data_IF_316751145408
#
_entry.id   IF_316751145408
#
_cell.length_a   1.000
_cell.length_b   1.000
_cell.length_c   1.000
_cell.angle_alpha   90.00
_cell.angle_beta   90.00
_cell.angle_gamma   90.00
#
_symmetry.space_group_name_H-M   'P 1'
#
loop_
_entity.id
_entity.type
_entity.pdbx_description
1 polymer ?
#
# COMPACT_ATOMS: atom_id res chain seq x y z
N UNK A 1 -21.65 -4.86 14.53
CA UNK A 1 -21.18 -5.44 13.08
C UNK A 1 -21.56 -6.83 13.14
N UNK A 2 -22.02 -7.11 12.39
CA UNK A 2 -22.79 -8.89 11.52
C UNK A 2 -21.37 -9.68 12.38
N UNK A 3 -21.93 -10.79 13.29
CA UNK A 3 -20.63 -11.66 14.01
C UNK A 3 -20.01 -12.45 12.86
N UNK A 4 -18.88 -12.42 12.59
CA UNK A 4 -17.98 -13.36 11.78
C UNK A 4 -18.06 -14.53 12.08
N UNK A 5 -18.94 -15.54 11.20
CA UNK A 5 -18.57 -17.13 11.60
C UNK A 5 -17.54 -18.14 10.65
N UNK A 6 -17.48 -16.83 9.34
CA UNK A 6 -16.58 -17.65 8.20
C UNK A 6 -15.73 -16.49 8.11
N UNK A 7 -14.69 -16.69 7.48
CA UNK A 7 -13.44 -15.85 6.41
C UNK A 7 -12.99 -16.67 5.72
N UNK A 8 -13.17 -16.02 4.50
CA UNK A 8 -12.27 -16.33 3.07
C UNK A 8 -11.17 -15.69 2.90
N UNK A 9 -9.89 -15.99 3.07
CA UNK A 9 -8.70 -15.72 2.59
C UNK A 9 -8.69 -15.62 1.07
N UNK A 10 -8.90 -13.96 0.46
CA UNK A 10 -8.53 -14.03 -1.19
C UNK A 10 -6.94 -13.70 -1.49
N UNK A 11 -6.12 -14.67 -0.84
CA UNK A 11 -4.89 -14.55 -0.72
C UNK A 11 -4.21 -16.05 -0.91
N UNK A 12 -2.66 -16.01 -1.08
CA UNK A 12 -2.17 -17.74 -1.34
C UNK A 12 -0.63 -17.50 -0.07
N UNK A 13 -0.45 -18.92 0.24
CA UNK A 13 1.00 -18.85 0.52
C UNK A 13 1.40 -18.20 2.04
N UNK A 14 1.83 -17.85 2.42
CA UNK A 14 1.86 -17.42 4.00
C UNK A 14 0.74 -17.13 4.52
N UNK A 15 0.66 -15.63 3.68
CA UNK A 15 -0.33 -14.25 4.51
C UNK A 15 -1.66 -15.26 4.37
N UNK A 16 -2.32 -15.87 3.66
CA UNK A 16 -2.99 -16.77 3.92
C UNK A 16 -3.75 -17.72 5.41
N UNK A 17 -2.47 -18.34 5.53
CA UNK A 17 -2.28 -19.67 6.52
C UNK A 17 -1.88 -18.40 7.93
N UNK A 18 -1.50 -17.49 7.72
CA UNK A 18 -1.67 -16.30 8.88
C UNK A 18 -2.82 -15.84 9.19
N UNK A 19 -3.38 -15.43 8.12
CA UNK A 19 -5.38 -15.31 8.54
C UNK A 19 -5.78 -16.36 8.98
N UNK A 20 -5.75 -17.32 8.39
CA UNK A 20 -6.36 -18.83 8.85
C UNK A 20 -6.24 -19.05 10.12
N UNK A 21 -4.85 -19.01 11.34
CA UNK A 21 -4.50 -19.21 12.02
C UNK A 21 -5.27 -18.16 13.34
N UNK A 22 -5.26 -16.99 13.17
CA UNK A 22 -5.89 -15.92 13.40
C UNK A 22 -7.42 -16.01 13.52
N UNK A 23 -7.92 -16.64 12.55
CA UNK A 23 -9.27 -17.42 12.36
C UNK A 23 -9.81 -18.40 13.15
N UNK A 24 -9.00 -19.60 13.39
CA UNK A 24 -9.10 -20.40 14.44
C UNK A 24 -8.32 -20.07 15.62
N UNK A 25 -7.95 -19.05 15.85
CA UNK A 25 -7.77 -19.11 17.49
C UNK A 25 -9.12 -18.67 17.77
N UNK A 26 -9.79 -17.68 16.95
CA UNK A 26 -10.91 -17.19 17.17
C UNK A 26 -11.84 -17.79 17.41
N UNK A 27 -11.97 -19.01 17.17
CA UNK A 27 -13.31 -20.02 17.06
C UNK A 27 -13.67 -19.43 15.46
N UNK A 28 -13.30 -19.25 14.67
CA UNK A 28 -13.93 -18.76 13.27
C UNK A 28 -13.71 -19.89 11.98
N UNK A 29 -14.52 -20.43 11.38
CA UNK A 29 -14.41 -21.09 9.94
C UNK A 29 -13.63 -20.32 9.14
N UNK A 30 -12.69 -21.29 7.85
CA UNK A 30 -11.57 -20.63 7.62
C UNK A 30 -12.10 -21.23 5.86
N UNK A 31 -12.11 -20.38 4.66
CA UNK A 31 -11.94 -21.05 3.46
C UNK A 31 -11.09 -19.97 2.96
N UNK A 32 -10.28 -21.48 2.14
CA UNK A 32 -9.05 -20.56 1.29
C UNK A 32 -9.64 -20.91 -0.90
N UNK A 33 -9.10 -19.95 -1.17
CA UNK A 33 -8.72 -20.41 -3.00
C UNK A 33 -7.67 -21.03 -3.50
N UNK A 34 -7.37 -21.44 -4.10
CA UNK A 34 -6.61 -21.41 -5.05
C UNK A 34 -6.61 -21.76 -6.87
N UNK A 35 -5.81 -21.16 -7.19
CA UNK A 35 -5.41 -21.67 -8.62
C UNK A 35 -5.14 -22.77 -9.06
N UNK A 36 -5.37 -23.42 -10.16
CA UNK A 36 -4.88 -24.58 -10.39
C UNK A 36 -4.08 -24.81 -10.59
N UNK A 37 -2.89 -24.49 -10.58
CA UNK A 37 -1.39 -24.34 -10.76
C UNK A 37 -0.98 -23.84 -9.27
N UNK A 38 -1.54 -23.75 -8.22
CA UNK A 38 -1.57 -23.77 -6.77
C UNK A 38 -2.07 -24.88 -5.98
N UNK A 39 -2.49 -26.51 -6.75
CA UNK A 39 -3.44 -27.19 -6.33
C UNK A 39 -2.68 -27.83 -5.13
N UNK A 40 -1.48 -27.90 -5.24
CA UNK A 40 -0.29 -28.78 -3.79
C UNK A 40 0.11 -27.01 -3.02
N UNK A 41 -0.51 -26.05 -3.31
CA UNK A 41 0.08 -25.11 -2.08
C UNK A 41 -0.57 -25.44 -0.79
N UNK A 42 0.30 -25.08 0.09
CA UNK A 42 0.37 -25.49 1.97
C UNK A 42 -1.05 -25.03 1.82
N UNK A 43 -1.67 -23.39 1.60
CA UNK A 43 -2.39 -22.71 2.20
C UNK A 43 -3.95 -23.36 1.88
N UNK A 44 -3.86 -23.90 1.02
CA UNK A 44 -5.07 -25.07 0.68
C UNK A 44 -5.67 -25.89 1.64
N UNK A 45 -4.33 -26.50 1.93
CA UNK A 45 -4.71 -27.58 3.39
C UNK A 45 -4.57 -27.01 4.97
N UNK A 46 -4.37 -25.78 4.93
CA UNK A 46 -4.54 -24.99 6.18
C UNK A 46 -5.78 -24.46 6.98
N UNK A 47 -6.79 -25.16 6.56
CA UNK A 47 -8.10 -24.16 5.95
C UNK A 47 -9.26 -25.03 5.72
N UNK A 48 -10.33 -24.88 6.77
CA UNK A 48 -11.98 -25.55 6.75
C UNK A 48 -12.37 -26.02 5.70
N UNK A 49 -11.94 -25.72 4.79
CA UNK A 49 -12.99 -25.87 3.05
C UNK A 49 -11.77 -24.58 1.88
N UNK A 50 -11.76 -25.36 0.76
CA UNK A 50 -11.01 -24.64 -0.53
C UNK A 50 -11.44 -24.84 -1.51
N UNK A 51 -11.16 -23.85 -2.52
CA UNK A 51 -11.95 -23.45 -3.95
C UNK A 51 -11.03 -23.64 -5.01
N UNK A 52 -11.49 -23.83 -5.88
CA UNK A 52 -10.41 -23.46 -7.20
C UNK A 52 -11.40 -22.06 -7.87
N UNK A 53 -10.17 -21.27 -7.90
CA UNK A 53 -11.11 -19.85 -8.35
C UNK A 53 -10.01 -19.32 -9.59
N UNK A 54 -10.71 -18.96 -10.33
CA UNK A 54 -10.65 -18.20 -12.37
C UNK A 54 -10.15 -19.49 -12.86
N UNK A 55 -11.01 -20.27 -12.95
CA UNK A 55 -10.73 -21.49 -14.00
C UNK A 55 -10.80 -21.37 -15.19
N UNK A 56 -9.44 -21.59 -16.21
CA UNK A 56 -9.13 -21.35 -17.21
C UNK A 56 -8.26 -19.88 -17.51
N UNK A 57 -8.01 -19.43 -16.38
CA UNK A 57 -7.01 -18.08 -16.04
C UNK A 57 -5.63 -18.69 -15.56
N UNK A 58 -4.88 -17.73 -16.44
CA UNK A 58 -3.73 -18.10 -15.73
C UNK A 58 -3.34 -17.52 -14.32
N UNK A 59 -2.30 -18.33 -13.32
CA UNK A 59 -2.07 -18.51 -12.00
C UNK A 59 -2.08 -17.35 -11.09
N UNK A 60 -2.05 -15.99 -11.80
CA UNK A 60 -1.80 -14.54 -11.15
C UNK A 60 -3.21 -14.38 -11.10
N UNK A 61 -3.49 -14.63 -12.53
CA UNK A 61 -5.04 -13.55 -13.06
C UNK A 61 -6.07 -13.92 -11.92
N UNK A 62 -6.11 -15.68 -11.76
CA UNK A 62 -7.07 -16.26 -11.02
C UNK A 62 -7.21 -15.22 -9.77
N UNK A 63 -6.28 -14.92 -9.12
CA UNK A 63 -6.29 -14.32 -7.94
C UNK A 63 -6.60 -13.11 -8.00
N UNK A 64 -6.69 -12.58 -9.26
CA UNK A 64 -7.03 -11.20 -9.14
C UNK A 64 -8.87 -10.86 -9.88
N UNK A 65 -9.13 -12.37 -9.75
CA UNK A 65 -10.81 -12.68 -10.40
C UNK A 65 -11.67 -12.43 -9.47
N UNK A 66 -12.35 -11.19 -9.08
CA UNK A 66 -13.08 -10.37 -8.21
C UNK A 66 -14.39 -11.31 -8.00
N UNK A 67 -15.17 -11.47 -9.68
CA UNK A 67 -16.63 -12.26 -9.98
C UNK A 67 -16.38 -13.79 -9.62
N UNK A 68 -15.01 -14.25 -9.94
CA UNK A 68 -15.06 -15.60 -9.42
C UNK A 68 -14.98 -16.09 -7.60
N UNK A 69 -14.03 -14.87 -6.91
CA UNK A 69 -13.85 -14.73 -5.56
C UNK A 69 -15.62 -14.39 -4.96
N UNK A 70 -15.83 -13.33 -5.19
CA UNK A 70 -17.27 -13.37 -4.86
C UNK A 70 -18.12 -14.49 -5.10
N UNK A 71 -18.22 -15.06 -6.17
CA UNK A 71 -19.22 -16.48 -6.25
C UNK A 71 -18.79 -17.18 -5.27
N UNK A 72 -16.97 -17.88 -4.76
CA UNK A 72 -17.07 -18.62 -4.02
C UNK A 72 -17.67 -18.23 -2.62
N UNK A 73 -17.69 -16.70 -2.31
CA UNK A 73 -17.76 -16.53 -1.17
C UNK A 73 -18.82 -16.76 -0.75
N UNK A 74 -19.92 -16.44 -1.92
CA UNK A 74 -21.59 -16.76 -1.78
C UNK A 74 -22.30 -17.81 -1.85
N UNK A 75 -21.50 -18.95 -2.73
CA UNK A 75 -21.42 -20.42 -2.19
C UNK A 75 -21.21 -21.39 -1.31
N UNK A 76 -20.03 -20.75 -0.28
CA UNK A 76 -19.21 -20.86 0.65
C UNK A 76 -20.09 -20.38 2.05
N UNK A 77 -20.83 -19.28 1.64
CA UNK A 77 -21.56 -18.33 1.97
C UNK A 77 -20.64 -18.09 3.55
N UNK A 78 -19.82 -17.58 3.18
CA UNK A 78 -18.46 -16.76 3.77
C UNK A 78 -19.55 -15.66 4.52
N UNK A 79 -19.01 -14.81 5.72
CA UNK A 79 -19.57 -13.80 6.44
C UNK A 79 -18.29 -12.61 6.22
N UNK A 80 -17.14 -12.75 5.67
CA UNK A 80 -15.92 -11.58 5.62
C UNK A 80 -14.60 -12.36 5.07
N UNK A 81 -14.27 -11.60 4.34
CA UNK A 81 -13.39 -11.39 3.12
C UNK A 81 -11.81 -10.72 3.36
N UNK A 82 -11.04 -11.48 3.90
CA UNK A 82 -9.48 -10.90 4.22
C UNK A 82 -8.46 -11.07 3.30
N UNK A 83 -8.48 -10.01 2.62
CA UNK A 83 -7.33 -10.06 1.31
C UNK A 83 -5.88 -10.26 1.32
N UNK A 84 -5.44 -10.12 2.55
CA UNK A 84 -4.19 -10.09 2.77
C UNK A 84 -3.39 -9.09 2.28
N UNK A 85 -2.04 -8.84 1.54
CA UNK A 85 -1.44 -7.97 1.09
C UNK A 85 -1.07 -8.16 -0.21
N UNK A 86 -0.82 -7.33 -0.82
CA UNK A 86 -1.06 -7.52 -2.52
C UNK A 86 -1.76 -8.07 -3.27
N UNK A 87 -2.01 -8.34 -4.20
CA UNK A 87 -2.65 -8.87 -4.95
C UNK A 87 -4.18 -8.01 -4.93
N UNK A 88 -5.46 -8.31 -4.45
CA UNK A 88 -7.43 -7.12 -3.97
C UNK A 88 -6.73 -6.74 -3.41
N UNK A 89 -5.90 -6.53 -2.18
CA UNK A 89 -5.91 -5.93 -0.93
C UNK A 89 -6.00 -4.25 -0.93
N UNK A 90 -5.39 -3.56 -2.12
CA UNK A 90 -5.82 -2.12 -2.05
C UNK A 90 -7.12 -2.16 -3.04
N UNK A 91 -7.99 -3.04 -3.41
CA UNK A 91 -8.35 -2.70 -4.56
C UNK A 91 -9.79 -2.17 -4.08
N UNK A 92 -10.45 -0.90 -4.37
CA UNK A 92 -11.72 -0.56 -3.82
C UNK A 92 -12.92 -1.31 -4.39
N UNK A 93 -12.74 -2.04 -5.94
CA UNK A 93 -13.65 -2.32 -6.28
C UNK A 93 -13.76 -3.95 -5.76
N UNK A 94 -13.00 -4.53 -5.22
CA UNK A 94 -13.07 -5.74 -4.05
C UNK A 94 -13.96 -5.17 -2.71
N UNK A 95 -13.18 -4.14 -2.38
CA UNK A 95 -14.25 -3.88 -1.46
C UNK A 95 -15.63 -3.89 -1.69
N UNK A 96 -15.76 -2.74 -2.68
CA UNK A 96 -17.22 -2.50 -3.08
C UNK A 96 -18.11 -3.66 -3.29
N UNK A 97 -17.67 -4.76 -3.69
CA UNK A 97 -18.49 -5.78 -4.27
C UNK A 97 -18.38 -6.62 -3.38
N UNK A 98 -17.42 -6.83 -2.17
CA UNK A 98 -17.89 -7.06 -0.81
C UNK A 98 -19.42 -6.68 -0.24
N UNK A 99 -19.17 -5.47 -0.18
CA UNK A 99 -20.48 -4.51 0.38
C UNK A 99 -21.23 -4.85 -0.32
N UNK A 100 -21.45 -5.04 -2.02
CA UNK A 100 -22.89 -4.89 -2.53
C UNK A 100 -23.94 -6.50 -2.20
N UNK A 101 -22.59 -7.68 -1.69
CA UNK A 101 -22.84 -8.87 -1.53
C UNK A 101 -23.42 -9.49 -0.19
N UNK A 102 -23.21 -7.92 1.05
CA UNK A 102 -23.38 -8.52 2.08
C UNK A 102 -22.21 -9.21 2.92
N UNK A 103 -20.99 -9.54 2.15
CA UNK A 103 -19.73 -9.82 2.79
C UNK A 103 -19.08 -8.71 3.87
N UNK A 104 -18.42 -9.18 4.48
CA UNK A 104 -17.67 -7.95 5.07
C UNK A 104 -16.10 -7.80 4.72
N UNK A 105 -15.66 -6.73 4.43
CA UNK A 105 -13.94 -6.48 3.66
C UNK A 105 -13.16 -6.59 4.74
N UNK A 106 -12.46 -7.30 5.11
CA UNK A 106 -11.53 -6.98 6.35
C UNK A 106 -10.04 -6.20 5.88
N UNK A 107 -10.99 -4.74 6.05
CA UNK A 107 -9.79 -4.10 5.50
C UNK A 107 -10.43 -2.19 5.71
N UNK A 108 -9.85 -1.30 5.20
CA UNK A 108 -10.72 -0.10 4.89
C UNK A 108 -11.31 0.01 4.36
N UNK A 109 -12.80 1.06 4.21
CA UNK A 109 -13.68 1.13 2.97
C UNK A 109 -12.85 1.50 2.12
N UNK A 110 -14.02 1.46 0.86
CA UNK A 110 -13.20 1.82 -0.54
C UNK A 110 -13.07 3.35 -1.12
N UNK A 111 -13.82 4.12 0.21
CA UNK A 111 -13.34 5.73 -0.17
C UNK A 111 -11.94 5.92 -0.09
N UNK A 112 -11.45 5.19 1.56
CA UNK A 112 -10.02 5.03 2.28
C UNK A 112 -9.45 4.54 1.25
N UNK A 113 -9.54 3.54 0.55
CA UNK A 113 -8.72 2.48 -0.37
C UNK A 113 -8.37 3.55 -1.72
N UNK A 114 -9.63 3.91 -1.73
CA UNK A 114 -9.47 5.24 -3.35
C UNK A 114 -8.50 6.40 -2.78
N UNK A 115 -8.52 7.15 -1.71
CA UNK A 115 -7.90 8.13 -1.14
C UNK A 115 -6.23 7.33 -1.31
N UNK A 116 -5.82 6.64 -0.78
CA UNK A 116 -4.49 5.83 -0.93
C UNK A 116 -3.99 5.59 -1.34
N UNK A 117 -4.83 5.18 -2.82
CA UNK A 117 -4.25 4.23 -3.66
C UNK A 117 -3.57 5.18 -4.94
N UNK A 118 -4.41 6.28 -4.89
CA UNK A 118 -3.70 7.70 -5.43
C UNK A 118 -2.57 8.53 -4.65
N UNK A 119 -1.27 8.04 -5.06
CA UNK A 119 -0.06 9.25 -4.33
C UNK A 119 -0.46 10.82 -4.58
N UNK A 120 -0.79 11.49 -5.62
CA UNK A 120 -1.13 12.73 -4.85
C UNK A 120 -2.37 13.09 -4.31
N UNK A 121 -3.39 12.08 -4.33
CA UNK A 121 -4.59 12.36 -3.17
C UNK A 121 -4.16 11.87 -1.70
N UNK A 122 -3.14 10.90 -1.82
CA UNK A 122 -2.67 10.37 0.07
C UNK A 122 -1.38 11.54 0.57
N UNK A 123 -0.57 12.36 -0.88
CA UNK A 123 0.28 13.34 -0.18
C UNK A 123 -1.03 14.44 0.26
N UNK A 124 -2.37 15.04 -0.27
CA UNK A 124 -2.97 16.17 -0.06
C UNK A 124 -3.40 15.80 1.36
N UNK A 125 -4.10 14.45 1.66
CA UNK A 125 -3.82 13.97 2.94
C UNK A 125 -3.33 14.28 3.92
N UNK A 126 -2.28 14.07 3.64
CA UNK A 126 -0.63 14.24 4.14
C UNK A 126 -0.64 16.06 4.74
N UNK A 127 -0.88 16.37 3.42
CA UNK A 127 -0.80 17.79 3.65
C UNK A 127 -1.93 18.79 4.67
N UNK A 128 -2.83 18.22 4.24
CA UNK A 128 -4.51 18.65 5.35
C UNK A 128 -4.11 18.19 6.56
N UNK A 129 -3.37 17.11 7.19
CA UNK A 129 -2.99 16.88 8.15
C UNK A 129 -1.86 17.64 8.91
N UNK A 130 -1.94 18.85 8.38
CA UNK A 130 -0.21 19.25 8.62
C UNK A 130 0.78 18.42 8.87
N UNK A 131 1.14 17.22 7.89
CA UNK A 131 2.46 16.85 7.88
C UNK A 131 2.94 17.09 6.49
N UNK A 132 4.33 17.15 6.49
CA UNK A 132 5.54 17.48 6.04
C UNK A 132 5.34 16.35 4.80
N UNK A 133 5.06 16.67 3.77
CA UNK A 133 5.53 15.53 2.47
C UNK A 133 6.40 15.92 1.94
N UNK A 134 7.40 14.63 0.87
CA UNK A 134 8.23 15.23 0.17
C UNK A 134 8.24 16.24 -0.87
N UNK A 135 8.90 17.59 -1.03
CA UNK A 135 8.78 18.45 -1.43
C UNK A 135 9.10 17.85 -3.11
N UNK A 136 7.65 18.15 -4.45
CA UNK A 136 7.50 17.25 -5.44
C UNK A 136 7.06 18.46 -6.47
N UNK A 137 6.62 18.32 -7.36
CA UNK A 137 6.48 18.89 -8.78
C UNK A 137 5.88 17.13 -10.04
N UNK A 138 4.15 17.97 -9.58
CA UNK A 138 3.69 17.28 -11.31
C UNK A 138 3.88 17.80 -12.44
N UNK A 139 4.15 16.38 -13.29
CA UNK A 139 4.53 16.50 -14.35
C UNK A 139 3.40 16.88 -15.44
N UNK A 140 2.74 17.56 -15.99
CA UNK A 140 1.54 17.86 -16.96
C UNK A 140 2.03 18.46 -18.41
N UNK A 141 1.47 18.36 -19.29
CA UNK A 141 1.43 19.09 -20.26
C UNK A 141 1.52 20.60 -20.02
N UNK A 142 0.75 21.06 -19.35
CA UNK A 142 0.46 22.82 -19.39
C UNK A 142 2.20 23.01 -18.93
N UNK A 143 2.60 22.30 -17.97
CA UNK A 143 3.60 22.80 -16.97
C UNK A 143 5.12 22.70 -17.66
N UNK A 144 5.15 21.55 -18.87
CA UNK A 144 6.38 20.74 -19.38
C UNK A 144 7.63 22.26 -19.52
N UNK A 145 7.07 23.04 -20.00
CA UNK A 145 8.22 24.35 -20.23
C UNK A 145 8.70 25.20 -19.00
N UNK A 146 8.11 24.81 -17.96
CA UNK A 146 8.33 25.35 -16.73
C UNK A 146 8.39 24.47 -15.27
N UNK A 147 8.92 23.28 -15.73
CA UNK A 147 8.77 21.98 -14.72
C UNK A 147 10.55 22.13 -14.06
N UNK A 148 10.80 22.64 -15.02
CA UNK A 148 12.78 22.40 -14.80
C UNK A 148 12.87 23.77 -13.49
N UNK A 149 12.37 24.70 -13.94
CA UNK A 149 12.23 25.75 -12.81
C UNK A 149 11.75 25.61 -11.67
N UNK A 150 10.38 25.08 -11.70
CA UNK A 150 10.19 24.12 -10.19
C UNK A 150 10.98 23.46 -9.90
N UNK A 151 11.91 22.23 -10.31
CA UNK A 151 12.76 21.43 -10.13
C UNK A 151 13.85 22.06 -9.45
N UNK A 152 14.55 23.08 -10.19
CA UNK A 152 15.52 23.97 -9.45
C UNK A 152 15.30 24.62 -7.97
N UNK A 153 14.16 25.13 -7.60
CA UNK A 153 13.51 25.36 -6.61
C UNK A 153 13.65 24.54 -5.26
N UNK A 154 13.25 23.22 -5.90
CA UNK A 154 13.44 21.71 -4.67
C UNK A 154 15.13 21.76 -4.99
N UNK A 155 16.11 22.03 -5.97
CA UNK A 155 17.43 21.60 -6.22
C UNK A 155 17.68 20.08 -6.05
N UNK A 156 18.39 20.31 -6.75
CA UNK A 156 18.93 18.20 -7.14
C UNK A 156 20.01 17.86 -6.43
N UNK A 157 19.97 16.42 -5.78
CA UNK A 157 19.43 15.56 -6.85
C UNK A 157 17.87 15.15 -6.79
N UNK A 158 17.41 14.68 -7.62
CA UNK A 158 15.98 14.76 -7.58
C UNK A 158 15.43 13.28 -8.52
N UNK A 159 14.07 12.87 -8.17
CA UNK A 159 14.15 11.37 -8.48
C UNK A 159 12.26 11.52 -9.61
N UNK A 160 12.60 11.22 -10.34
CA UNK A 160 11.77 11.14 -10.89
C UNK A 160 10.53 9.26 -11.10
N UNK A 161 9.47 9.93 -10.82
CA UNK A 161 8.55 8.65 -10.38
C UNK A 161 7.00 8.66 -10.98
N UNK A 162 6.82 7.66 -11.55
CA UNK A 162 5.40 7.20 -12.20
C UNK A 162 4.05 7.25 -10.91
N UNK A 163 3.03 8.03 -11.44
CA UNK A 163 1.80 7.82 -10.42
C UNK A 163 1.43 7.05 -10.11
N UNK A 164 1.74 6.33 -11.08
CA UNK A 164 0.76 4.70 -10.74
C UNK A 164 1.63 3.19 -10.60
N UNK A 165 2.97 3.50 -10.32
CA UNK A 165 4.23 2.43 -10.39
C UNK A 165 3.98 2.24 -8.70
N UNK A 166 3.95 1.06 -8.67
CA UNK A 166 5.00 0.26 -7.19
C UNK A 166 5.89 -0.51 -7.11
N UNK A 167 7.01 -0.80 -6.28
CA UNK A 167 7.39 -1.60 -5.89
C UNK A 167 8.86 -1.49 -6.67
N UNK A 168 9.33 -0.05 -6.70
CA UNK A 168 10.47 0.23 -6.98
C UNK A 168 10.80 0.44 -8.72
N UNK A 169 9.93 -0.23 -9.79
CA UNK A 169 10.32 0.07 -10.64
C UNK A 169 9.72 1.65 -11.37
N UNK A 170 10.22 2.12 -12.08
CA UNK A 170 10.06 3.21 -12.74
C UNK A 170 10.20 4.15 -12.04
N UNK A 171 11.76 4.57 -11.34
CA UNK A 171 12.14 5.46 -10.51
C UNK A 171 13.95 5.85 -11.23
N UNK A 172 13.86 6.90 -11.27
CA UNK A 172 15.23 7.67 -11.93
C UNK A 172 16.07 8.49 -11.08
N UNK A 173 17.29 8.49 -10.45
CA UNK A 173 17.77 9.98 -9.73
C UNK A 173 18.34 10.33 -10.89
N UNK A 174 17.90 11.76 -10.99
CA UNK A 174 18.19 13.22 -11.79
C UNK A 174 19.57 13.74 -10.70
N UNK A 175 20.57 14.25 -11.57
CA UNK A 175 21.25 14.34 -10.62
C UNK A 175 21.78 16.26 -11.31
N UNK A 176 21.17 16.84 -12.69
CA UNK A 176 21.57 17.84 -13.10
C UNK A 176 20.28 18.05 -13.90
N UNK A 177 19.92 19.42 -14.02
CA UNK A 177 18.42 20.29 -15.36
C UNK A 177 18.94 19.46 -16.53
N UNK A 178 20.03 18.94 -16.96
CA UNK A 178 20.38 19.04 -18.48
C UNK A 178 19.93 17.80 -18.47
N UNK A 179 19.87 16.93 -17.65
CA UNK A 179 19.23 15.17 -17.45
C UNK A 179 17.67 15.34 -17.48
N UNK A 180 16.88 15.98 -17.18
CA UNK A 180 15.97 16.24 -16.76
C UNK A 180 14.74 15.66 -17.69
N UNK A 181 14.51 16.76 -18.62
CA UNK A 181 13.39 16.45 -19.79
C UNK A 181 13.63 15.54 -20.40
N UNK A 182 15.10 14.51 -20.58
CA UNK A 182 15.49 13.30 -21.18
C UNK A 182 14.73 11.89 -20.08
N UNK A 183 14.79 11.98 -18.97
CA UNK A 183 14.43 11.49 -17.69
C UNK A 183 12.74 11.50 -17.79
N UNK A 184 12.51 12.19 -17.33
CA UNK A 184 11.35 12.68 -17.35
C UNK A 184 10.45 11.66 -18.97
N UNK A 185 10.69 11.90 -19.92
CA UNK A 185 10.50 11.91 -21.42
C UNK A 185 10.31 9.86 -21.07
N UNK A 186 11.56 9.69 -21.12
CA UNK A 186 11.72 8.03 -20.97
C UNK A 186 10.64 7.53 -19.65
N UNK A 187 10.27 8.37 -18.38
CA UNK A 187 9.57 7.78 -17.23
C UNK A 187 8.26 7.89 -17.85
N UNK A 188 7.51 8.58 -18.52
CA UNK A 188 6.30 8.46 -19.21
C UNK A 188 6.34 7.47 -20.19
N UNK A 189 6.88 7.49 -21.12
CA UNK A 189 7.01 6.21 -21.96
C UNK A 189 6.93 4.54 -21.38
N UNK A 190 7.70 4.39 -20.21
CA UNK A 190 7.89 3.11 -19.41
C UNK A 190 6.47 3.16 -18.69
N UNK A 191 5.57 3.98 -17.99
CA UNK A 191 4.83 3.99 -17.11
C UNK A 191 3.54 4.25 -17.96
N UNK A 192 3.31 4.43 -19.36
CA UNK A 192 2.99 3.74 -20.46
C UNK A 192 2.40 3.32 -20.64
N UNK A 193 3.59 2.37 -21.24
CA UNK A 193 3.92 0.83 -21.58
C UNK A 193 3.11 -0.27 -20.21
N UNK A 194 3.41 -0.17 -18.97
CA UNK A 194 3.41 -0.25 -17.92
C UNK A 194 2.34 -0.42 -17.66
N UNK A 195 1.37 0.70 -17.59
CA UNK A 195 0.30 0.81 -16.47
C UNK A 195 -0.88 1.63 -17.67
N UNK A 196 -0.74 2.14 -18.67
CA UNK A 196 -1.32 2.69 -19.95
C UNK A 196 -1.63 4.30 -19.41
N UNK A 197 -0.94 4.31 -18.26
CA UNK A 197 -1.19 6.19 -18.00
C UNK A 197 0.73 6.83 -17.97
N UNK A 198 0.65 7.93 -18.36
CA UNK A 198 2.07 8.26 -18.45
C UNK A 198 1.66 9.65 -17.66
N UNK A 199 1.07 9.53 -16.45
CA UNK A 199 1.42 10.76 -15.48
C UNK A 199 2.85 10.27 -14.33
N UNK A 200 3.42 10.95 -14.48
CA UNK A 200 4.73 11.24 -13.55
C UNK A 200 4.45 12.38 -12.97
N UNK A 201 5.42 12.72 -11.37
CA UNK A 201 6.01 13.60 -10.43
C UNK A 201 7.66 12.98 -10.16
N UNK A 202 8.07 14.54 -9.76
CA UNK A 202 9.36 14.85 -9.82
C UNK A 202 9.34 15.26 -7.98
N UNK A 203 10.34 14.31 -7.35
CA UNK A 203 10.49 14.58 -6.32
C UNK A 203 11.66 15.18 -5.47
N UNK A 204 12.39 15.60 -4.33
CA UNK A 204 13.71 15.60 -3.92
C UNK A 204 13.99 14.55 -3.74
N UNK A 205 15.35 13.84 -3.75
CA UNK A 205 15.83 12.65 -3.94
C UNK A 205 16.45 13.08 -2.42
N UNK A 206 16.50 12.18 -1.45
CA UNK A 206 16.96 11.95 0.12
C UNK A 206 18.22 11.10 -0.24
N UNK A 207 19.49 11.31 -0.27
CA UNK A 207 20.55 10.70 -0.23
C UNK A 207 20.74 9.59 0.93
N UNK A 208 20.61 10.47 2.12
CA UNK A 208 20.61 9.03 3.53
C UNK A 208 19.57 8.95 4.30
N UNK A 209 18.60 8.81 3.41
CA UNK A 209 17.23 8.80 3.98
C UNK A 209 16.97 7.23 4.29
N UNK A 210 16.48 6.89 5.99
CA UNK A 210 15.93 5.67 6.25
C UNK A 210 14.33 5.65 5.81
N UNK A 211 13.94 4.70 5.57
CA UNK A 211 13.04 4.35 5.54
C UNK A 211 12.32 3.50 6.83
N UNK A 212 11.38 4.89 7.12
CA UNK A 212 10.80 4.57 8.70
C UNK A 212 8.90 4.55 8.30
N UNK A 213 8.67 3.12 8.81
CA UNK A 213 7.08 2.91 8.77
C UNK A 213 6.51 2.63 10.31
N UNK A 214 5.07 3.82 10.13
CA UNK A 214 4.47 2.97 11.68
C UNK A 214 3.37 2.51 11.27
N UNK A 215 3.07 1.51 12.03
CA UNK A 215 1.62 0.68 11.82
C UNK A 215 0.51 1.41 12.76
N UNK A 216 -0.11 1.51 12.16
CA UNK A 216 -1.69 2.06 12.58
C UNK A 216 -2.62 1.07 12.99
N UNK A 217 -3.44 1.29 14.10
CA UNK A 217 -4.98 0.14 14.15
C UNK A 217 -5.85 1.30 14.29
N UNK A 218 -6.83 1.26 13.57
CA UNK A 218 -8.46 2.09 13.74
C UNK A 218 -9.61 1.21 14.06
N UNK A 219 -10.45 1.57 14.91
CA UNK A 219 -11.75 0.84 14.48
C UNK A 219 -13.05 1.95 14.38
N UNK A 220 -14.13 0.91 14.12
CA UNK A 220 -15.28 1.77 13.65
C UNK A 220 -15.74 2.93 14.50
N UNK A 221 -15.17 3.28 15.78
CA UNK A 221 -15.89 4.21 16.82
C UNK A 221 -14.74 5.80 16.41
N UNK A 222 -13.81 5.41 15.95
CA UNK A 222 -13.02 6.68 15.48
C UNK A 222 -11.87 6.82 16.69
N UNK A 223 -11.29 5.47 17.14
CA UNK A 223 -10.30 4.56 17.72
C UNK A 223 -9.50 4.67 17.14
N UNK A 224 -7.66 5.46 17.07
CA UNK A 224 -7.01 4.91 16.61
C UNK A 224 -5.60 5.03 17.26
N UNK A 225 -4.74 3.95 17.22
CA UNK A 225 -3.74 4.25 18.02
C UNK A 225 -2.88 3.89 16.62
N UNK A 226 -1.12 3.96 17.71
CA UNK A 226 0.01 3.12 16.45
C UNK A 226 0.37 2.01 17.32
N UNK A 227 1.39 1.22 17.17
CA UNK A 227 2.22 -0.07 17.13
C UNK A 227 3.26 0.59 17.14
N UNK A 228 3.86 1.83 17.22
CA UNK A 228 5.36 2.29 16.99
C UNK A 228 5.79 1.95 15.50
N UNK A 229 7.39 2.35 15.12
CA UNK A 229 7.54 1.86 14.22
C UNK A 229 8.46 1.26 13.38
N UNK A 230 8.61 0.62 12.49
CA UNK A 230 9.82 -0.12 12.01
C UNK A 230 10.59 0.64 10.68
N UNK A 231 12.19 0.02 11.07
CA UNK A 231 12.94 0.41 10.01
C UNK A 231 13.18 -0.21 8.90
N UNK A 232 12.66 -0.36 7.96
CA UNK A 232 12.87 -0.90 6.26
C UNK A 232 13.89 -0.53 5.27
N UNK A 233 14.63 0.35 6.21
CA UNK A 233 15.69 0.78 5.39
C UNK A 233 16.75 0.06 4.53
N UNK A 234 16.92 -1.33 5.08
CA UNK A 234 17.67 -2.54 4.16
C UNK A 234 16.90 -2.78 3.17
N UNK A 235 17.44 -2.16 1.82
CA UNK A 235 16.65 -2.46 1.33
C UNK A 235 17.73 -2.79 -0.64
N UNK A 236 16.79 -3.70 -1.27
CA UNK A 236 17.91 -4.15 -2.50
C UNK A 236 17.25 -3.44 -3.53
N UNK A 237 17.11 -2.64 -4.69
CA UNK A 237 16.54 -2.13 -5.75
C UNK A 237 15.05 -1.39 -5.42
N UNK A 238 15.36 -1.15 -3.60
CA UNK A 238 13.81 -0.17 -3.15
C UNK A 238 12.57 -1.22 -3.27
N UNK A 239 13.26 -2.61 -2.87
CA UNK A 239 12.47 -3.80 -2.07
C UNK A 239 13.04 -4.08 -0.73
N UNK A 240 12.38 -3.84 0.37
CA UNK A 240 12.62 -4.37 1.69
C UNK A 240 13.14 -5.58 1.81
N UNK A 241 14.11 -5.60 2.37
CA UNK A 241 14.99 -7.23 2.40
C UNK A 241 14.53 -7.33 4.16
N UNK A 242 15.33 -6.78 4.99
CA UNK A 242 15.14 -6.65 6.33
C UNK A 242 14.33 -5.52 7.03
N UNK A 243 13.61 -6.31 7.91
CA UNK A 243 12.82 -5.21 8.79
C UNK A 243 12.69 -5.61 10.26
N UNK A 244 12.79 -4.19 10.73
CA UNK A 244 13.20 -3.76 12.40
C UNK A 244 12.30 -3.26 12.92
N UNK A 245 12.27 -3.60 14.32
CA UNK A 245 11.23 -2.85 14.94
C UNK A 245 11.47 -3.22 16.53
N UNK A 246 11.76 -1.90 17.44
CA UNK A 246 11.60 -0.64 16.94
C UNK A 246 13.00 -0.06 16.10
N UNK A 247 12.81 1.24 15.37
CA UNK A 247 13.95 1.67 14.74
C UNK A 247 15.52 2.61 15.96
N UNK A 248 16.35 1.72 15.89
CA UNK A 248 17.03 1.35 16.94
C UNK A 248 17.75 2.93 16.99
N UNK A 249 17.94 3.29 15.76
CA UNK A 249 18.91 4.95 15.72
C UNK A 249 17.86 5.82 15.82
N UNK A 250 16.48 5.68 15.58
CA UNK A 250 15.30 6.85 16.33
C UNK A 250 15.30 7.13 17.84
N UNK A 251 16.16 8.67 18.03
CA UNK A 251 15.91 9.37 19.35
C UNK A 251 14.11 9.26 19.65
N UNK A 252 13.75 9.25 20.96
CA UNK A 252 12.43 8.95 21.65
C UNK A 252 11.10 9.71 21.14
N UNK A 253 12.01 11.64 21.38
CA UNK A 253 11.73 13.07 20.26
C UNK A 253 11.24 12.65 18.64
N UNK A 254 11.92 12.06 18.27
CA UNK A 254 11.70 11.62 16.60
C UNK A 254 10.95 10.66 16.89
N UNK A 255 10.73 9.70 17.06
CA UNK A 255 9.98 8.67 17.25
C UNK A 255 8.39 8.78 17.33
N UNK A 256 8.85 9.79 18.53
CA UNK A 256 7.05 10.33 18.80
C UNK A 256 6.60 11.16 17.40
N UNK A 257 7.47 12.31 17.35
CA UNK A 257 6.93 13.03 16.16
C UNK A 257 6.33 12.47 14.81
N UNK A 258 6.94 11.04 14.64
CA UNK A 258 6.90 10.25 13.43
C UNK A 258 5.62 9.28 13.62
N UNK A 259 5.72 9.37 14.84
CA UNK A 259 3.79 8.23 15.10
C UNK A 259 3.21 9.10 15.31
N UNK A 260 3.11 10.10 15.93
CA UNK A 260 2.40 11.44 15.94
C UNK A 260 1.71 11.83 14.73
N UNK A 261 2.65 12.27 13.41
CA UNK A 261 1.90 12.14 12.41
C UNK A 261 1.54 11.07 11.93
N UNK A 262 1.53 9.76 11.75
CA UNK A 262 0.93 8.90 10.99
C UNK A 262 -0.64 8.47 12.02
N UNK A 263 -0.31 9.21 13.04
CA UNK A 263 -2.01 9.04 13.54
C UNK A 263 -2.61 10.13 13.40
N UNK A 264 -2.49 11.50 12.73
CA UNK A 264 -2.76 13.07 12.52
C UNK A 264 -3.20 12.08 11.22
N UNK A 265 -2.59 11.29 9.83
CA UNK A 265 -2.70 11.66 8.43
C UNK A 265 -4.13 10.42 9.20
N UNK A 266 -3.94 9.53 9.93
CA UNK A 266 -4.88 8.30 9.97
C UNK A 266 -6.11 9.31 10.68
N UNK A 267 -6.29 10.01 11.18
CA UNK A 267 -7.86 11.23 11.94
C UNK A 267 -8.36 11.55 10.79
N UNK A 268 -7.13 12.38 9.63
CA UNK A 268 -7.96 12.88 8.63
C UNK A 268 -8.88 12.31 7.62
N UNK A 269 -8.92 11.06 8.31
CA UNK A 269 -9.45 9.89 6.74
C UNK A 269 -10.29 8.92 7.43
N UNK A 270 -10.31 9.41 9.01
CA UNK A 270 -11.18 8.04 9.80
C UNK A 270 -11.05 6.99 9.32
N UNK A 271 -9.87 6.65 9.60
CA UNK A 271 -8.95 5.14 9.60
C UNK A 271 -9.76 4.04 9.72
N UNK A 272 -10.07 3.12 9.38
CA UNK A 272 -10.26 1.82 10.04
C UNK A 272 -9.59 0.59 9.64
N UNK A 273 -9.35 -0.77 10.32
CA UNK A 273 -8.26 -1.79 10.23
C UNK A 273 -7.39 -1.46 10.70
N UNK A 274 -6.02 -2.12 9.98
CA UNK A 274 -4.74 -2.10 10.13
C UNK A 274 -4.26 -1.18 8.62
N UNK A 275 -3.26 -0.60 8.79
CA UNK A 275 -2.92 0.27 7.83
C UNK A 275 -1.21 0.68 8.29
N UNK A 276 -0.22 0.92 7.44
CA UNK A 276 0.94 1.08 7.58
C UNK A 276 1.13 2.93 6.51
N UNK A 277 1.60 3.31 7.69
CA UNK A 277 1.99 4.97 6.72
C UNK A 277 3.35 5.22 7.09
N UNK A 278 4.10 5.60 5.85
CA UNK A 278 5.15 5.24 5.42
C UNK A 278 6.15 6.45 5.34
N UNK A 279 7.38 6.73 5.93
CA UNK A 279 8.19 7.70 5.93
C UNK A 279 9.44 8.00 5.80
N UNK A 280 9.95 8.66 4.63
CA UNK A 280 11.68 8.68 4.57
C UNK A 280 12.04 9.71 5.72
N UNK A 281 12.97 9.40 6.94
CA UNK A 281 13.48 10.03 7.63
C UNK A 281 15.39 10.64 7.39
N UNK A 282 15.18 11.89 6.95
CA UNK A 282 16.52 12.16 6.52
C UNK A 282 17.45 12.25 7.58
N UNK A 283 18.59 11.39 7.50
CA UNK A 283 19.64 11.59 8.55
C UNK A 283 20.51 12.53 8.83
N UNK A 284 20.52 13.68 7.99
CA UNK A 284 21.72 14.76 7.79
C UNK A 284 20.66 15.64 8.90
N UNK A 285 19.47 15.79 8.33
CA UNK A 285 18.56 16.97 9.46
C UNK A 285 17.70 16.38 10.20
N UNK A 286 17.65 15.45 10.46
CA UNK A 286 16.54 14.44 11.43
C UNK A 286 15.43 14.74 11.05
N UNK A 287 14.53 15.44 10.09
CA UNK A 287 13.33 15.71 9.36
C UNK A 287 12.89 14.51 8.78
N UNK A 288 11.42 14.41 8.42
CA UNK A 288 10.70 13.40 8.10
C UNK A 288 9.82 13.63 7.20
N UNK A 289 9.90 12.80 6.51
CA UNK A 289 8.75 13.06 5.09
C UNK A 289 7.84 12.02 5.01
N UNK A 290 6.34 12.49 4.84
CA UNK A 290 5.21 11.47 4.78
C UNK A 290 5.55 10.79 2.88
N UNK A 291 5.86 9.36 2.62
CA UNK A 291 5.80 8.67 1.12
C UNK A 291 4.48 7.96 0.68
N UNK A 292 3.92 7.36 1.81
CA UNK A 292 2.67 6.42 1.29
C UNK A 292 1.94 5.73 2.18
N UNK A 293 0.73 5.75 1.57
CA UNK A 293 -0.25 4.66 3.00
C UNK A 293 0.02 3.27 2.56
N UNK A 294 0.16 2.48 2.70
CA UNK A 294 -0.75 0.68 2.60
C UNK A 294 -1.29 0.97 3.45
N UNK A 295 -2.54 0.80 2.98
CA UNK A 295 -3.79 0.67 3.43
C UNK A 295 -4.04 -0.56 3.40
N UNK A 296 -3.58 -1.57 4.19
CA UNK A 296 -3.57 -3.16 4.01
C UNK A 296 -2.81 -3.32 5.58
N UNK A 297 -2.82 -5.13 5.75
CA UNK A 297 -1.49 -5.08 6.79
C UNK A 297 -0.08 -5.29 5.81
#
# INVERSE_FOLDING_TARGET
MKKISKILAANRSEIAIRIFRAAEESGIKTAAIYSKEDRFAIHRFKTDESYLVGEGKGPIQAYLDIDSIIKIAKDAKVDAIHPGYGFLSESPELAEQCERNDITFIGPSKEILKRFGNKTEAKKVAQDADVKTVPSVLVSKENIKTVQKEVDKIGYPVIVKASWGGGGRGMRVVHSSKELIDQITIAQSESLKAFGKDEVFIEKFLEDAAHIEVQILGDKHGNILHLYERDCSLQRRHQKIIERAPAHFLKEHSRKKICDAAIKIAKEVNYFGAGTVEFLFDKKTGEFYFIEVNPRI
#
